data_IF_676067280011
#
_entry.id   IF_676067280011
#
_cell.length_a   1.000
_cell.length_b   1.000
_cell.length_c   1.000
_cell.angle_alpha   90.00
_cell.angle_beta   90.00
_cell.angle_gamma   90.00
#
_symmetry.space_group_name_H-M   'P 1'
#
loop_
_entity.id
_entity.type
_entity.pdbx_description
1 polymer ?
#
# COMPACT_ATOMS: atom_id res chain seq x y z
N UNK A 1 27.10 -5.53 -9.58
CA UNK A 1 26.79 -4.69 -10.56
C UNK A 1 25.54 -3.18 -9.96
N UNK A 2 26.35 -1.94 -10.40
CA UNK A 2 24.99 -1.33 -9.70
C UNK A 2 24.00 -0.72 -10.74
N UNK A 3 22.91 -0.59 -10.26
CA UNK A 3 21.76 -0.09 -11.20
C UNK A 3 21.08 1.21 -10.62
N UNK A 4 21.67 1.88 -9.48
CA UNK A 4 20.68 2.72 -8.98
C UNK A 4 20.99 4.30 -9.63
N UNK A 5 21.49 4.49 -10.67
CA UNK A 5 21.08 5.26 -11.66
C UNK A 5 20.65 4.67 -13.04
N UNK A 6 19.84 4.13 -13.06
CA UNK A 6 18.95 3.41 -14.11
C UNK A 6 17.29 3.96 -14.03
N UNK A 7 16.79 4.05 -15.01
CA UNK A 7 14.91 4.90 -14.45
C UNK A 7 14.51 3.30 -14.54
N UNK A 8 13.70 3.59 -13.84
CA UNK A 8 12.74 2.44 -13.66
C UNK A 8 11.23 2.78 -14.72
N UNK A 9 11.10 1.35 -14.83
CA UNK A 9 9.82 1.92 -15.72
C UNK A 9 9.31 0.51 -15.45
N UNK A 10 8.19 0.82 -14.41
CA UNK A 10 6.83 0.06 -14.14
C UNK A 10 6.25 -0.35 -15.76
N UNK A 11 6.30 -1.35 -16.38
CA UNK A 11 5.32 -1.79 -17.21
C UNK A 11 3.72 -2.42 -16.41
N UNK A 12 3.91 -2.43 -15.73
CA UNK A 12 2.36 -3.05 -15.29
C UNK A 12 1.90 -2.52 -13.58
N UNK A 13 1.46 -1.52 -13.87
CA UNK A 13 0.68 -0.63 -11.99
C UNK A 13 -0.74 0.07 -12.58
N UNK A 14 -1.37 -0.40 -11.52
CA UNK A 14 -2.87 0.23 -11.35
C UNK A 14 -2.67 1.82 -10.19
N UNK A 15 -2.14 3.01 -10.57
CA UNK A 15 -2.01 4.17 -9.98
C UNK A 15 -3.00 4.96 -9.64
N UNK A 16 -3.78 4.61 -10.35
CA UNK A 16 -5.48 5.49 -10.57
C UNK A 16 -6.42 4.92 -10.32
N UNK A 17 -6.65 3.56 -9.72
CA UNK A 17 -7.91 3.16 -9.60
C UNK A 17 -8.49 3.32 -8.67
N UNK A 18 -8.55 4.03 -7.27
CA UNK A 18 -8.74 4.28 -5.65
C UNK A 18 -8.68 5.67 -5.23
N UNK A 19 -8.74 6.56 -6.03
CA UNK A 19 -8.30 8.23 -5.51
C UNK A 19 -8.65 8.71 -4.27
N UNK A 20 -9.74 7.76 -3.68
CA UNK A 20 -10.70 8.36 -2.14
C UNK A 20 -9.47 7.68 -1.26
N UNK A 21 -10.22 7.87 -0.06
CA UNK A 21 -9.05 8.02 1.32
C UNK A 21 -9.73 5.98 1.97
N UNK A 22 -8.62 5.52 2.40
CA UNK A 22 -8.60 4.41 2.72
C UNK A 22 -9.16 4.22 4.93
N UNK A 23 -9.20 3.56 5.17
CA UNK A 23 -9.24 2.92 6.50
C UNK A 23 -8.38 1.97 6.53
N UNK A 24 -7.87 1.79 7.45
CA UNK A 24 -6.02 1.00 7.93
C UNK A 24 -6.16 -0.18 6.73
N UNK A 25 -7.56 -1.35 7.34
CA UNK A 25 -8.07 -2.53 6.70
C UNK A 25 -7.85 -2.38 5.08
N UNK A 26 -8.53 -1.25 4.38
CA UNK A 26 -8.81 -1.14 3.05
C UNK A 26 -7.63 -0.56 2.11
N UNK A 27 -6.49 0.33 3.45
CA UNK A 27 -4.99 0.56 2.57
C UNK A 27 -4.40 -1.22 2.33
N UNK A 28 -4.34 -1.88 3.50
CA UNK A 28 -3.70 -3.23 3.38
C UNK A 28 -4.59 -4.08 2.33
N UNK A 29 -5.26 -3.64 2.33
CA UNK A 29 -6.43 -4.82 1.45
C UNK A 29 -6.06 -4.19 -0.20
N UNK A 30 -5.58 -3.12 -0.77
CA UNK A 30 -5.57 -2.50 -1.58
C UNK A 30 -3.76 -2.65 -2.04
N UNK A 31 -2.59 -3.18 -0.94
CA UNK A 31 -1.42 -3.37 -1.12
C UNK A 31 -1.15 -4.63 -1.14
N UNK A 32 -2.05 -5.84 -0.11
CA UNK A 32 -1.92 -7.21 0.02
C UNK A 32 -1.12 -7.81 -0.84
N UNK A 33 -1.86 -7.72 -2.44
CA UNK A 33 -1.77 -8.36 -3.77
C UNK A 33 -2.32 -10.25 -2.87
N UNK A 34 -2.76 -9.70 -2.27
CA UNK A 34 -3.55 -11.54 -2.29
C UNK A 34 -4.04 -11.83 -3.46
N UNK A 35 -3.84 -13.10 -3.91
CA UNK A 35 -4.86 -14.08 -4.70
C UNK A 35 -6.50 -13.96 -4.07
N UNK A 36 -5.97 -14.30 -3.23
CA UNK A 36 -7.03 -14.88 -2.30
C UNK A 36 -7.97 -13.26 -1.20
N UNK A 37 -9.13 -12.72 -1.95
CA UNK A 37 -10.36 -11.90 -0.98
C UNK A 37 -11.48 -12.52 -0.38
N UNK A 38 -11.88 -11.65 0.41
CA UNK A 38 -13.09 -11.96 0.97
C UNK A 38 -13.88 -12.78 0.06
N UNK A 39 -14.31 -11.87 -1.15
CA UNK A 39 -15.23 -12.84 -2.15
C UNK A 39 -14.64 -13.95 -2.67
N UNK A 40 -13.60 -14.20 -2.76
CA UNK A 40 -12.95 -15.57 -3.25
C UNK A 40 -13.12 -16.53 -2.17
N UNK A 41 -12.89 -16.18 -1.12
CA UNK A 41 -13.18 -17.41 -0.22
C UNK A 41 -14.77 -17.76 0.22
N UNK A 42 -15.39 -16.42 -0.09
CA UNK A 42 -17.18 -16.63 0.20
C UNK A 42 -17.34 -16.99 -0.79
N UNK A 43 -17.27 -17.29 -2.10
CA UNK A 43 -16.96 -18.14 -3.60
C UNK A 43 -16.41 -19.33 -3.29
N UNK A 44 -16.08 -19.76 -2.77
CA UNK A 44 -15.44 -20.98 -1.95
C UNK A 44 -15.95 -21.67 -0.84
N UNK A 45 -17.08 -21.00 -0.21
CA UNK A 45 -18.28 -21.77 0.31
C UNK A 45 -17.68 -21.12 1.91
N UNK A 46 -16.80 -20.55 2.26
CA UNK A 46 -16.38 -20.10 3.46
C UNK A 46 -17.29 -19.22 4.34
N UNK A 47 -17.41 -19.21 5.68
CA UNK A 47 -18.95 -18.85 5.97
C UNK A 47 -18.05 -17.16 6.02
N UNK A 48 -18.97 -15.81 6.33
CA UNK A 48 -18.60 -14.53 5.68
C UNK A 48 -18.56 -13.91 7.77
N UNK A 49 -17.70 -13.66 7.96
CA UNK A 49 -17.89 -13.20 9.68
C UNK A 49 -16.82 -12.29 10.37
N UNK A 50 -16.68 -11.98 11.34
CA UNK A 50 -15.67 -10.61 11.79
C UNK A 50 -14.58 -12.16 12.33
N UNK A 51 -14.75 -13.24 12.56
CA UNK A 51 -13.52 -14.01 12.98
C UNK A 51 -12.68 -13.75 11.36
N UNK A 52 -13.26 -14.30 10.37
CA UNK A 52 -12.62 -14.49 8.94
C UNK A 52 -11.99 -12.80 8.16
N UNK A 53 -12.83 -12.06 8.68
CA UNK A 53 -12.14 -10.81 8.42
C UNK A 53 -10.88 -10.11 9.21
N UNK A 54 -10.93 -10.61 10.79
CA UNK A 54 -9.53 -10.21 11.74
C UNK A 54 -8.59 -11.55 11.17
N UNK A 55 -8.69 -12.46 10.58
CA UNK A 55 -7.76 -13.52 10.45
C UNK A 55 -7.15 -13.18 8.95
N UNK A 56 -7.52 -12.98 8.24
CA UNK A 56 -7.66 -12.40 6.92
C UNK A 56 -6.41 -10.76 7.14
N UNK A 57 -6.99 -10.53 7.87
CA UNK A 57 -5.84 -9.04 8.32
C UNK A 57 -4.53 -9.42 8.97
N UNK A 58 -4.70 -9.99 9.80
CA UNK A 58 -3.74 -10.44 10.88
C UNK A 58 -2.56 -11.27 9.86
N UNK A 59 -3.22 -12.07 8.68
CA UNK A 59 -2.43 -12.49 7.43
C UNK A 59 -1.58 -11.39 6.87
N UNK A 60 -2.76 -10.71 6.65
CA UNK A 60 -1.60 -9.68 5.19
C UNK A 60 -0.76 -8.44 5.83
N UNK A 61 -1.15 -8.51 7.15
CA UNK A 61 -0.33 -7.57 8.08
C UNK A 61 0.80 -8.06 8.19
N UNK A 62 0.78 -9.05 8.88
CA UNK A 62 2.36 -9.90 8.71
C UNK A 62 3.30 -10.53 8.09
N UNK A 63 2.84 -10.01 6.51
CA UNK A 63 3.85 -10.46 5.92
C UNK A 63 5.01 -9.51 5.38
N UNK A 64 6.17 -9.87 4.51
CA UNK A 64 7.56 -8.94 4.69
C UNK A 64 7.26 -8.13 3.74
N UNK A 65 6.34 -8.24 2.90
CA UNK A 65 6.16 -7.24 1.84
C UNK A 65 5.26 -5.89 2.82
N UNK A 66 4.26 -6.28 3.31
CA UNK A 66 3.68 -4.99 4.28
C UNK A 66 4.81 -4.86 4.95
N UNK A 67 5.33 -5.07 5.86
CA UNK A 67 6.39 -5.09 6.79
C UNK A 67 7.70 -3.81 6.17
N UNK A 68 7.83 -3.90 4.96
CA UNK A 68 8.73 -3.47 3.89
C UNK A 68 8.11 -2.06 3.79
N UNK A 69 6.93 -2.43 2.69
CA UNK A 69 6.15 -1.20 2.36
C UNK A 69 5.87 -0.06 2.93
N UNK A 70 5.71 -0.73 4.55
CA UNK A 70 5.22 0.27 5.55
C UNK A 70 6.15 0.98 6.01
N UNK A 71 7.03 0.94 6.10
CA UNK A 71 8.37 1.05 6.63
C UNK A 71 8.86 2.65 5.18
N UNK A 72 8.98 2.20 3.95
CA UNK A 72 9.10 2.93 2.82
C UNK A 72 8.49 3.86 2.76
N UNK A 73 6.85 3.68 3.46
CA UNK A 73 5.89 4.88 2.58
C UNK A 73 6.11 5.81 3.76
N UNK A 74 6.06 4.96 5.27
CA UNK A 74 6.68 6.21 6.65
C UNK A 74 7.56 7.01 6.63
N UNK A 75 8.58 6.46 5.54
CA UNK A 75 9.67 6.90 5.66
C UNK A 75 9.50 8.32 4.63
N UNK A 76 9.24 8.47 3.37
CA UNK A 76 8.56 8.66 2.65
C UNK A 76 7.64 9.78 2.92
N UNK A 77 6.44 9.65 3.76
CA UNK A 77 5.53 10.74 4.30
C UNK A 77 5.83 11.16 5.71
N UNK A 78 7.30 10.75 6.29
CA UNK A 78 7.87 11.44 7.15
C UNK A 78 6.94 10.78 8.72
N UNK A 79 6.47 9.70 9.14
CA UNK A 79 5.18 9.77 9.87
C UNK A 79 5.92 8.07 10.56
N UNK A 80 5.19 7.86 11.77
CA UNK A 80 5.50 6.98 12.39
C UNK A 80 5.44 5.25 11.78
N UNK A 81 6.17 3.98 11.38
CA UNK A 81 5.81 3.28 10.46
C UNK A 81 5.10 2.37 11.34
N UNK A 82 3.61 2.61 11.31
CA UNK A 82 2.52 2.03 11.60
C UNK A 82 1.48 1.82 10.48
N UNK A 83 0.84 0.97 10.13
CA UNK A 83 -0.47 1.16 9.10
C UNK A 83 -1.25 2.29 9.12
N UNK A 84 -2.07 2.58 10.45
CA UNK A 84 -2.70 3.65 10.80
C UNK A 84 -2.23 4.99 9.93
N UNK A 85 -1.16 4.96 10.83
CA UNK A 85 -0.47 6.50 10.75
C UNK A 85 -0.08 6.58 9.28
N UNK A 86 0.68 5.72 8.09
CA UNK A 86 0.74 5.80 6.70
C UNK A 86 -0.26 6.15 5.95
N UNK A 87 -1.58 5.33 6.35
CA UNK A 87 -2.90 5.12 6.09
C UNK A 87 -3.44 7.01 5.99
N UNK A 88 -3.47 7.40 7.37
CA UNK A 88 -3.68 9.02 7.72
C UNK A 88 -2.77 10.03 7.19
N UNK A 89 -1.48 9.75 6.87
CA UNK A 89 -0.78 10.65 5.64
C UNK A 89 -1.11 10.72 4.37
N UNK A 90 -1.35 9.24 3.60
CA UNK A 90 -1.72 9.08 2.27
C UNK A 90 -2.65 9.99 1.85
N UNK A 91 -3.91 9.35 2.85
CA UNK A 91 -5.18 10.26 3.04
C UNK A 91 -5.09 11.53 2.62
N UNK A 92 -4.17 12.24 3.80
CA UNK A 92 -3.69 13.89 3.99
C UNK A 92 -3.06 14.43 2.90
N UNK A 93 -2.32 13.07 1.88
CA UNK A 93 -1.07 13.78 0.97
C UNK A 93 -1.73 14.00 -0.38
N UNK A 94 -3.29 12.85 -0.54
CA UNK A 94 -3.88 13.32 -1.64
C UNK A 94 -5.04 14.55 -1.68
N UNK A 95 -5.19 15.54 -0.84
CA UNK A 95 -5.90 16.42 -0.43
C UNK A 95 -5.64 17.61 -1.58
N UNK A 96 -4.19 17.44 -1.68
CA UNK A 96 -3.99 18.52 -2.85
C UNK A 96 -4.50 18.05 -4.52
N UNK A 97 -5.11 17.01 -4.61
CA UNK A 97 -5.28 16.38 -5.82
C UNK A 97 -4.47 15.16 -6.27
N UNK A 98 -5.41 14.18 -6.13
CA UNK A 98 -4.62 12.49 -6.56
C UNK A 98 -3.30 12.61 -7.63
N UNK A 99 -3.42 13.15 -8.87
CA UNK A 99 -2.76 13.17 -10.08
C UNK A 99 -1.40 13.90 -9.48
N UNK A 100 -0.97 14.73 -8.52
CA UNK A 100 -0.23 15.63 -7.75
C UNK A 100 0.75 14.29 -6.54
N UNK A 101 -0.11 14.24 -5.98
CA UNK A 101 0.16 12.87 -4.92
C UNK A 101 0.62 11.72 -5.83
N UNK A 102 0.21 11.22 -6.78
CA UNK A 102 1.11 10.55 -7.41
C UNK A 102 1.91 10.56 -8.15
N UNK A 103 2.24 12.03 -8.82
CA UNK A 103 3.58 12.19 -9.38
C UNK A 103 4.74 11.97 -8.70
N UNK A 104 4.34 13.03 -6.84
CA UNK A 104 5.63 13.02 -5.91
C UNK A 104 5.91 11.60 -5.43
N UNK A 105 5.44 10.32 -5.68
CA UNK A 105 5.79 9.06 -5.45
C UNK A 105 6.50 8.63 -6.53
N UNK A 106 6.45 8.63 -7.90
CA UNK A 106 7.81 8.37 -8.69
C UNK A 106 8.32 9.41 -8.49
N UNK A 107 8.82 10.93 -8.43
CA UNK A 107 9.40 11.84 -7.89
C UNK A 107 10.66 11.13 -7.04
N UNK A 108 9.97 10.86 -5.93
CA UNK A 108 10.66 10.51 -5.25
C UNK A 108 11.74 9.65 -5.20
N UNK A 109 11.44 8.44 -6.03
CA UNK A 109 12.40 7.16 -6.23
C UNK A 109 13.25 7.87 -7.76
N UNK A 110 13.09 8.75 -8.27
CA UNK A 110 14.20 9.64 -8.87
C UNK A 110 15.18 10.11 -8.16
N UNK A 111 15.21 10.22 -6.40
CA UNK A 111 16.16 10.92 -5.81
C UNK A 111 17.27 10.15 -5.56
N UNK A 112 16.98 8.73 -5.45
CA UNK A 112 18.13 8.19 -4.29
C UNK A 112 17.60 8.04 -3.08
N UNK A 113 17.82 6.36 -2.90
CA UNK A 113 17.77 5.99 -1.45
C UNK A 113 18.97 6.34 -1.13
N UNK A 114 19.30 7.64 -0.17
CA UNK A 114 20.15 7.55 1.09
C UNK A 114 20.19 6.61 2.05
N UNK A 115 21.02 5.02 2.12
CA UNK A 115 20.78 4.14 3.19
C UNK A 115 21.64 4.99 4.75
#
# INVERSE_FOLDING_TARGET
>A
MDLTSLPVVDVHCHPFLNPGPYTPDEFINAISFSGGGLDFLREGGVPDGPELHAEIQSVRRNTLWIRYAVRQLAAFFDCAPTVEAVAAARNSAMTGGYPAYAGSLYAAMAGGYSA
#
